data_IF_074816969087
#
_entry.id   IF_074816969087
#
_cell.length_a   1.000
_cell.length_b   1.000
_cell.length_c   1.000
_cell.angle_alpha   90.00
_cell.angle_beta   90.00
_cell.angle_gamma   90.00
#
_symmetry.space_group_name_H-M   'P 1'
#
loop_
_entity.id
_entity.type
_entity.pdbx_description
1 polymer ?
#
# COMPACT_ATOMS: atom_id res chain seq x y z
N UNK A 1 2.52 3.18 -3.52
CA UNK A 1 1.31 3.15 -4.62
C UNK A 1 1.85 1.88 -5.85
N UNK A 2 1.13 0.85 -6.50
CA UNK A 2 1.71 0.45 -7.45
C UNK A 2 0.96 -0.18 -8.22
N UNK A 3 1.43 0.00 -9.85
CA UNK A 3 0.50 0.23 -11.00
C UNK A 3 0.44 -1.70 -11.09
N UNK A 4 -0.80 -2.36 -10.97
CA UNK A 4 -0.93 -3.44 -11.45
C UNK A 4 -1.57 -4.19 -12.83
N UNK A 5 -0.88 -4.77 -13.62
CA UNK A 5 -1.85 -4.97 -14.94
C UNK A 5 -2.86 -6.19 -14.49
N UNK A 6 -3.02 -7.16 -14.00
CA UNK A 6 -3.37 -8.10 -13.59
C UNK A 6 -4.50 -7.90 -11.94
N UNK A 7 -5.22 -7.69 -11.89
CA UNK A 7 -5.54 -7.85 -10.19
C UNK A 7 -6.55 -8.85 -9.77
N UNK A 8 -5.91 -9.61 -9.21
CA UNK A 8 -6.74 -10.52 -8.36
C UNK A 8 -6.90 -9.95 -6.74
N UNK A 9 -8.58 -10.37 -6.55
CA UNK A 9 -9.00 -10.09 -5.21
C UNK A 9 -7.94 -10.65 -4.09
N UNK A 10 -7.16 -12.16 -4.25
CA UNK A 10 -6.63 -12.64 -3.82
C UNK A 10 -4.93 -11.65 -3.14
N UNK A 11 -4.76 -10.87 -4.27
CA UNK A 11 -3.77 -9.94 -3.70
C UNK A 11 -3.65 -9.27 -2.94
N UNK A 12 -4.72 -8.88 -2.68
CA UNK A 12 -5.38 -7.19 -1.55
C UNK A 12 -5.00 -7.84 -0.10
N UNK A 13 -5.94 -9.39 0.13
CA UNK A 13 -5.94 -10.32 1.16
C UNK A 13 -4.74 -10.41 1.70
N UNK A 14 -3.71 -11.17 0.69
CA UNK A 14 -2.65 -11.56 0.81
C UNK A 14 -1.60 -10.02 1.48
N UNK A 15 -1.55 -9.03 1.14
CA UNK A 15 -0.73 -7.80 0.93
C UNK A 15 -1.74 -7.17 2.44
N UNK A 16 -2.69 -7.44 2.73
CA UNK A 16 -3.18 -6.91 3.84
C UNK A 16 -2.74 -7.93 5.24
N UNK A 17 -2.53 -9.21 4.51
CA UNK A 17 -1.90 -9.89 6.04
C UNK A 17 -0.81 -9.88 6.44
N UNK A 18 0.17 -9.16 5.40
CA UNK A 18 1.82 -9.07 5.53
C UNK A 18 1.95 -8.15 7.02
N UNK A 19 3.11 -7.99 7.57
CA UNK A 19 3.49 -7.37 8.65
C UNK A 19 4.07 -5.90 8.45
N UNK A 20 3.24 -4.94 9.17
CA UNK A 20 3.60 -3.61 8.68
C UNK A 20 2.68 -3.24 8.03
N UNK A 21 1.98 -3.54 7.38
CA UNK A 21 1.30 -2.95 6.20
C UNK A 21 -0.18 -2.40 7.19
N UNK A 22 -0.59 -1.38 7.26
CA UNK A 22 -1.50 -0.35 7.67
C UNK A 22 -2.68 -0.64 7.05
N UNK A 23 -2.94 -0.49 5.54
CA UNK A 23 -4.02 -0.54 4.93
C UNK A 23 -3.61 -0.97 3.06
N UNK A 24 -4.69 -1.64 2.80
CA UNK A 24 -4.21 -2.00 1.23
C UNK A 24 -5.21 -1.50 0.71
N UNK A 25 -5.43 -0.92 -0.88
CA UNK A 25 -6.88 -0.71 -1.66
C UNK A 25 -6.37 -0.73 -3.05
N UNK A 26 -7.33 -1.05 -3.61
CA UNK A 26 -7.59 -1.12 -5.09
C UNK A 26 -8.24 0.29 -5.72
N UNK A 27 -7.53 0.82 -6.51
CA UNK A 27 -8.53 1.98 -6.86
C UNK A 27 -7.85 2.18 -8.45
N UNK A 28 -8.82 1.64 -9.88
CA UNK A 28 -8.31 1.63 -11.10
C UNK A 28 -6.90 1.06 -11.55
N UNK A 29 -7.20 0.06 -10.99
CA UNK A 29 -5.82 -0.76 -11.11
C UNK A 29 -4.53 -0.36 -10.69
N UNK A 30 -4.55 0.30 -9.77
CA UNK A 30 -3.63 0.92 -8.49
C UNK A 30 -3.76 0.21 -7.70
N UNK A 31 -2.62 -0.71 -7.04
CA UNK A 31 -2.91 -0.84 -5.64
C UNK A 31 -1.85 0.32 -4.94
N UNK A 32 -2.55 0.88 -3.62
CA UNK A 32 -2.47 2.14 -2.68
C UNK A 32 -2.13 0.68 -1.05
N UNK A 33 -0.90 1.12 -0.93
CA UNK A 33 -0.36 0.75 0.00
C UNK A 33 0.48 1.41 1.49
N UNK A 34 -0.28 1.49 2.13
CA UNK A 34 -0.18 2.43 3.39
C UNK A 34 0.95 1.22 4.51
N UNK A 35 1.91 1.28 4.48
CA UNK A 35 2.88 0.46 5.54
C UNK A 35 3.38 1.64 7.00
N UNK A 36 3.41 0.59 7.97
CA UNK A 36 3.88 1.57 8.82
C UNK A 36 5.45 2.13 8.89
N UNK A 37 6.43 2.88 9.69
CA UNK A 37 7.41 2.83 10.01
C UNK A 37 8.38 1.57 9.79
N UNK A 38 9.00 1.81 8.49
CA UNK A 38 9.58 0.36 8.27
C UNK A 38 11.03 0.02 7.24
N UNK A 39 11.76 -0.45 7.06
CA UNK A 39 12.82 -0.07 5.68
C UNK A 39 12.72 -0.76 4.80
N UNK A 40 11.52 -1.42 5.16
CA UNK A 40 11.86 -2.49 4.20
C UNK A 40 10.30 -3.32 3.11
N UNK A 41 9.21 -2.48 3.71
CA UNK A 41 8.06 -2.83 3.31
C UNK A 41 8.01 -2.75 1.71
N UNK A 42 8.31 -2.22 0.92
CA UNK A 42 8.28 -2.23 -0.52
C UNK A 42 9.06 -3.34 -1.37
N UNK A 43 10.09 -3.81 -0.72
CA UNK A 43 10.94 -4.70 -0.84
C UNK A 43 10.30 -6.03 -1.14
N UNK A 44 9.56 -6.18 0.40
CA UNK A 44 8.50 -7.42 0.26
C UNK A 44 7.45 -7.50 -0.03
N UNK A 45 6.93 -6.45 -0.69
CA UNK A 45 6.05 -6.58 -1.74
C UNK A 45 5.90 -6.54 -2.86
N UNK A 46 7.23 -6.29 -3.58
CA UNK A 46 7.54 -6.83 -5.09
C UNK A 46 7.92 -8.07 -4.97
N UNK A 47 8.70 -8.47 -3.93
CA UNK A 47 9.32 -10.25 -3.88
C UNK A 47 7.94 -10.65 -4.00
N UNK A 48 6.52 -10.47 -3.08
CA UNK A 48 6.05 -11.61 -2.83
C UNK A 48 4.91 -11.56 -4.85
N UNK A 49 4.60 -10.35 -5.10
CA UNK A 49 4.05 -9.82 -6.79
C UNK A 49 4.97 -10.66 -7.58
N UNK A 50 6.33 -10.64 -7.52
CA UNK A 50 7.59 -11.38 -7.96
C UNK A 50 6.99 -13.08 -8.18
N UNK A 51 7.06 -13.62 -6.99
CA UNK A 51 6.74 -14.82 -6.18
C UNK A 51 5.48 -15.02 -7.32
N UNK A 52 4.42 -14.12 -7.59
CA UNK A 52 3.11 -14.90 -8.18
C UNK A 52 3.00 -14.33 -9.33
N UNK A 53 4.31 -13.93 -10.54
CA UNK A 53 3.90 -13.44 -11.08
C UNK A 53 3.38 -12.27 -12.15
N UNK A 54 3.09 -11.95 -10.85
CA UNK A 54 2.40 -10.50 -11.36
C UNK A 54 2.72 -9.67 -11.98
N UNK A 55 2.44 -8.99 -13.20
CA UNK A 55 3.23 -7.69 -13.67
C UNK A 55 2.57 -6.83 -12.95
N UNK A 56 3.18 -5.99 -13.01
CA UNK A 56 3.46 -4.59 -12.31
C UNK A 56 4.10 -3.42 -13.33
N UNK A 57 3.46 -2.56 -13.41
CA UNK A 57 3.96 -1.31 -13.92
C UNK A 57 4.75 -0.33 -13.62
N UNK A 58 3.88 0.67 -13.10
CA UNK A 58 5.15 1.83 -12.66
C UNK A 58 4.80 2.00 -10.92
N UNK A 59 5.98 2.15 -10.08
CA UNK A 59 5.88 2.03 -9.25
C UNK A 59 6.68 3.14 -8.01
N UNK A 60 5.98 3.43 -7.07
CA UNK A 60 5.96 5.26 -6.46
C UNK A 60 6.03 4.92 -5.11
N UNK A 61 7.09 4.87 -4.19
CA UNK A 61 7.00 5.50 -2.94
C UNK A 61 7.25 7.03 -2.72
N UNK A 62 6.08 7.08 -1.51
CA UNK A 62 6.30 8.58 -0.77
C UNK A 62 6.29 8.55 0.26
N UNK A 63 7.04 9.21 1.13
CA UNK A 63 6.65 9.44 2.79
C UNK A 63 5.44 9.80 2.64
N UNK A 64 4.70 9.37 4.18
CA UNK A 64 3.42 10.36 4.12
C UNK A 64 3.40 11.80 4.23
N UNK A 65 2.52 12.53 3.68
CA UNK A 65 2.15 14.36 4.02
C UNK A 65 2.06 14.35 5.03
N UNK A 66 2.50 16.04 5.49
CA UNK A 66 2.05 16.03 7.07
C UNK A 66 0.54 16.41 7.42
N UNK A 67 -0.40 16.29 6.03
CA UNK A 67 -1.55 16.16 6.30
C UNK A 67 -1.88 14.97 6.46
N UNK A 68 -1.43 13.83 6.02
CA UNK A 68 -2.10 12.04 6.54
C UNK A 68 -1.24 12.19 7.46
N UNK A 69 -0.21 12.47 8.44
CA UNK A 69 -0.16 12.52 9.50
C UNK A 69 -0.92 12.81 10.75
N UNK A 70 -1.27 14.01 10.38
CA UNK A 70 -2.27 14.84 10.72
C UNK A 70 -3.91 14.17 10.97
N UNK A 71 -4.01 13.65 10.19
CA UNK A 71 -5.70 12.96 10.20
C UNK A 71 -5.55 11.99 10.71
N UNK A 72 -4.11 10.99 10.75
CA UNK A 72 -3.89 9.73 11.15
C UNK A 72 -3.98 10.05 12.79
N UNK A 73 -3.38 10.95 13.30
CA UNK A 73 -2.94 11.19 14.80
C UNK A 73 -4.55 12.27 15.13
N UNK A 74 -4.93 13.02 14.68
CA UNK A 74 -6.01 13.85 15.34
C UNK A 74 -7.43 13.59 15.05
N UNK A 75 -7.10 11.94 14.42
CA UNK A 75 -8.86 11.16 14.04
C UNK A 75 -9.90 11.90 13.85
N UNK A 76 -9.75 12.62 12.69
CA UNK A 76 -10.90 13.00 11.49
C UNK A 76 -11.97 13.81 12.11
N UNK A 77 -11.79 14.41 13.40
CA UNK A 77 -12.83 15.29 14.27
C UNK A 77 -12.23 16.35 14.66
N UNK A 78 -11.73 17.19 14.17
CA UNK A 78 -11.46 18.60 14.00
C UNK A 78 -11.87 18.98 12.35
N UNK A 79 -12.83 19.06 12.12
CA UNK A 79 -13.91 19.99 11.30
C UNK A 79 -15.21 20.78 11.71
N UNK A 80 -14.77 21.78 12.70
CA UNK A 80 -16.13 22.10 13.05
C UNK A 80 -14.79 23.60 12.86
#
# INVERSE_FOLDING_TARGET
>A
TIELFDVNNDILADIKSMPHIVSAEFKDNILLVKSTRGKNNLAVILDYLKSKNIAFGKIYSEPPTLNDVFLEITGKDLRD
#
